data_IF_587549133092
#
_entry.id   IF_587549133092
#
_cell.length_a   1.000
_cell.length_b   1.000
_cell.length_c   1.000
_cell.angle_alpha   90.00
_cell.angle_beta   90.00
_cell.angle_gamma   90.00
#
_symmetry.space_group_name_H-M   'P 1'
#
loop_
_entity.id
_entity.type
_entity.pdbx_description
1 polymer ?
#
# COMPACT_ATOMS: atom_id res chain seq x y z
N UNK A 1 39.89 -32.27 -69.63
CA UNK A 1 38.00 -32.17 -69.55
C UNK A 1 37.68 -32.00 -68.27
N UNK A 2 38.56 -31.75 -67.04
CA UNK A 2 38.11 -31.84 -65.48
C UNK A 2 37.93 -30.75 -65.22
N UNK A 3 38.48 -29.12 -65.33
CA UNK A 3 38.39 -27.83 -65.07
C UNK A 3 36.82 -27.49 -65.10
N UNK A 4 36.22 -27.74 -65.91
CA UNK A 4 34.47 -27.15 -66.09
C UNK A 4 33.57 -27.26 -65.17
N UNK A 5 34.14 -28.87 -64.11
CA UNK A 5 32.92 -29.21 -63.41
C UNK A 5 32.65 -28.82 -62.20
N UNK A 6 34.12 -29.01 -61.80
CA UNK A 6 34.29 -28.03 -60.14
C UNK A 6 33.80 -26.57 -60.33
N UNK A 7 33.76 -25.87 -61.31
CA UNK A 7 33.35 -24.77 -61.18
C UNK A 7 31.56 -24.29 -61.25
N UNK A 8 31.41 -25.40 -61.68
CA UNK A 8 29.24 -25.70 -61.73
C UNK A 8 29.15 -25.90 -60.28
N UNK A 9 29.12 -27.16 -59.98
CA UNK A 9 29.32 -26.97 -58.63
C UNK A 9 29.55 -26.35 -57.58
N UNK A 10 30.57 -25.65 -57.14
CA UNK A 10 31.26 -24.61 -56.20
C UNK A 10 29.77 -23.23 -56.65
N UNK A 11 29.58 -22.97 -57.97
CA UNK A 11 28.16 -22.12 -58.27
C UNK A 11 26.88 -22.29 -57.50
N UNK A 12 26.55 -23.45 -57.67
CA UNK A 12 25.45 -24.26 -57.25
C UNK A 12 25.31 -24.23 -55.83
N UNK A 13 26.42 -24.57 -55.20
CA UNK A 13 26.43 -24.51 -53.92
C UNK A 13 26.10 -22.77 -53.17
N UNK A 14 26.93 -22.28 -53.43
CA UNK A 14 27.21 -20.29 -53.40
C UNK A 14 25.30 -20.41 -53.46
N UNK A 15 24.89 -21.11 -54.65
CA UNK A 15 23.20 -20.23 -55.08
C UNK A 15 22.64 -20.91 -53.99
N UNK A 16 22.69 -22.37 -53.64
CA UNK A 16 21.88 -22.92 -52.89
C UNK A 16 22.10 -22.00 -51.21
N UNK A 17 23.23 -22.07 -50.86
CA UNK A 17 23.51 -21.25 -50.05
C UNK A 17 22.93 -19.90 -49.55
N UNK A 18 22.93 -18.76 -50.75
CA UNK A 18 22.28 -17.62 -50.96
C UNK A 18 20.82 -17.99 -51.01
N UNK A 19 20.16 -18.87 -51.68
CA UNK A 19 18.97 -19.23 -51.54
C UNK A 19 18.42 -19.30 -50.22
N UNK A 20 19.31 -20.17 -49.11
CA UNK A 20 19.02 -20.59 -47.87
C UNK A 20 18.91 -19.18 -46.92
N UNK A 21 19.72 -18.58 -47.13
CA UNK A 21 19.98 -17.04 -46.43
C UNK A 21 19.18 -16.22 -46.50
N UNK A 22 18.43 -16.30 -48.13
CA UNK A 22 17.22 -15.27 -48.61
C UNK A 22 16.06 -15.77 -47.74
N UNK A 23 15.62 -17.36 -47.79
CA UNK A 23 14.74 -17.98 -47.41
C UNK A 23 14.92 -18.08 -45.64
N UNK A 24 15.98 -17.85 -45.50
CA UNK A 24 15.87 -17.11 -43.67
C UNK A 24 15.48 -15.95 -43.04
N UNK A 25 16.04 -15.61 -44.34
CA UNK A 25 15.91 -13.68 -43.95
C UNK A 25 14.17 -13.69 -44.41
N UNK A 26 14.08 -14.27 -44.83
CA UNK A 26 12.29 -14.16 -45.37
C UNK A 26 11.42 -14.96 -44.49
N UNK A 27 11.90 -16.02 -43.38
CA UNK A 27 11.50 -16.55 -42.41
C UNK A 27 11.51 -15.70 -40.96
N UNK A 28 12.51 -15.33 -41.29
CA UNK A 28 12.60 -13.66 -39.88
C UNK A 28 11.72 -12.03 -40.37
N UNK A 29 11.34 -12.29 -41.56
CA UNK A 29 10.60 -10.49 -41.77
C UNK A 29 8.95 -11.11 -42.16
N UNK A 30 7.94 -11.03 -41.19
CA UNK A 30 7.36 -9.73 -41.29
C UNK A 30 6.85 -9.70 -39.32
N UNK A 31 7.68 -8.99 -38.43
CA UNK A 31 6.82 -8.49 -37.39
C UNK A 31 6.21 -7.62 -37.72
N UNK A 32 5.11 -7.79 -37.70
CA UNK A 32 3.97 -6.85 -37.80
C UNK A 32 4.06 -6.21 -37.03
N UNK A 33 4.26 -4.50 -37.43
CA UNK A 33 4.81 -3.18 -36.81
C UNK A 33 3.91 -3.20 -35.39
N UNK A 34 2.47 -3.29 -35.34
CA UNK A 34 1.96 -3.67 -34.34
C UNK A 34 0.93 -5.08 -34.52
N UNK A 35 0.49 -5.69 -33.14
CA UNK A 35 -0.16 -6.85 -33.08
C UNK A 35 -1.47 -6.51 -33.61
N UNK A 36 -2.40 -7.02 -34.45
CA UNK A 36 -3.69 -6.95 -34.42
C UNK A 36 -4.82 -6.24 -33.20
N UNK A 37 -4.10 -7.65 -31.98
CA UNK A 37 -5.20 -7.00 -30.84
C UNK A 37 -4.61 -5.35 -30.19
N UNK A 38 -3.71 -4.96 -30.78
CA UNK A 38 -3.75 -3.45 -29.94
C UNK A 38 -4.20 -2.46 -30.62
N UNK A 39 -4.38 -2.64 -32.42
CA UNK A 39 -4.88 -1.80 -33.45
C UNK A 39 -6.72 -2.20 -32.82
N UNK A 40 -6.96 -2.68 -32.62
CA UNK A 40 -8.35 -2.89 -31.74
C UNK A 40 -8.72 -2.20 -30.75
N UNK A 41 -7.80 -1.23 -29.96
CA UNK A 41 -8.11 -1.02 -28.88
C UNK A 41 -9.05 -0.18 -28.56
N UNK A 42 -9.36 1.00 -29.52
CA UNK A 42 -10.25 1.81 -29.35
C UNK A 42 -11.96 1.47 -29.26
N UNK A 43 -11.60 0.34 -29.65
CA UNK A 43 -12.82 -0.40 -30.27
C UNK A 43 -13.26 -1.77 -29.11
N UNK A 44 -12.49 -2.37 -28.42
CA UNK A 44 -12.46 -3.59 -28.18
C UNK A 44 -11.73 -3.68 -26.65
N UNK A 45 -11.10 -2.52 -26.33
CA UNK A 45 -9.99 -1.93 -25.24
C UNK A 45 -11.08 -1.93 -23.93
N UNK A 46 -11.07 -2.15 -22.50
CA UNK A 46 -11.49 -2.02 -20.93
C UNK A 46 -12.06 -0.76 -21.16
N UNK A 47 -10.70 0.03 -21.28
CA UNK A 47 -11.50 1.96 -21.07
C UNK A 47 -12.53 2.34 -21.87
N UNK A 48 -12.39 2.14 -23.27
CA UNK A 48 -13.30 2.28 -24.31
C UNK A 48 -14.41 1.66 -23.81
N UNK A 49 -14.97 0.73 -23.61
CA UNK A 49 -16.03 -0.24 -23.92
C UNK A 49 -16.79 -0.48 -22.22
N UNK A 50 -15.68 -1.03 -21.37
CA UNK A 50 -16.45 -1.22 -19.81
C UNK A 50 -16.53 0.11 -18.99
N UNK A 51 -15.29 0.82 -19.40
CA UNK A 51 -14.97 1.71 -17.84
C UNK A 51 -16.49 2.94 -18.36
N UNK A 52 -16.38 3.39 -19.76
CA UNK A 52 -17.22 4.10 -19.97
C UNK A 52 -18.39 4.01 -20.10
N UNK A 53 -19.26 2.52 -19.96
CA UNK A 53 -20.60 2.30 -19.21
C UNK A 53 -20.92 1.93 -18.13
N UNK A 54 -19.61 2.22 -17.30
CA UNK A 54 -19.82 1.75 -15.57
C UNK A 54 -20.00 3.72 -15.07
N UNK A 55 -19.13 4.36 -16.07
CA UNK A 55 -19.57 6.11 -15.73
C UNK A 55 -20.57 6.53 -15.91
N UNK A 56 -21.31 5.76 -16.81
CA UNK A 56 -22.71 6.36 -17.20
C UNK A 56 -23.83 5.53 -16.64
N UNK A 57 -23.48 4.45 -16.49
CA UNK A 57 -24.89 3.71 -16.21
C UNK A 57 -24.56 2.44 -14.84
N UNK A 58 -22.90 2.32 -14.59
CA UNK A 58 -22.86 1.84 -13.21
C UNK A 58 -22.03 2.07 -12.26
N UNK A 59 -22.48 3.27 -11.31
CA UNK A 59 -21.47 3.98 -10.42
C UNK A 59 -21.33 3.33 -9.39
N UNK A 60 -22.36 1.83 -8.57
CA UNK A 60 -21.68 1.00 -7.88
C UNK A 60 -20.39 0.39 -8.29
N UNK A 61 -20.26 -0.34 -9.69
CA UNK A 61 -19.41 -1.19 -10.21
C UNK A 61 -18.35 -0.35 -10.48
N UNK A 62 -18.37 0.86 -10.79
CA UNK A 62 -17.30 2.23 -11.03
C UNK A 62 -16.87 2.09 -9.80
N UNK A 63 -17.41 2.34 -9.03
CA UNK A 63 -16.70 2.52 -7.43
C UNK A 63 -16.06 1.03 -6.79
N UNK A 64 -16.42 0.49 -7.13
CA UNK A 64 -15.89 -0.91 -6.63
C UNK A 64 -14.78 -1.45 -7.58
N UNK A 65 -14.59 -0.49 -8.54
CA UNK A 65 -13.36 -0.95 -9.85
C UNK A 65 -12.62 0.16 -9.46
N UNK A 66 -13.02 1.68 -9.02
CA UNK A 66 -11.86 2.51 -8.77
C UNK A 66 -11.89 3.18 -7.15
N UNK A 67 -12.67 2.27 -6.49
CA UNK A 67 -12.43 3.21 -5.29
C UNK A 67 -13.24 4.05 -5.11
N UNK A 68 -13.55 4.92 -5.91
CA UNK A 68 -14.04 6.41 -5.96
C UNK A 68 -14.60 6.52 -7.07
N UNK A 69 -15.82 7.80 -7.02
CA UNK A 69 -16.81 8.14 -7.83
C UNK A 69 -16.56 8.34 -8.71
N UNK A 70 -17.06 8.66 -10.56
CA UNK A 70 -17.00 9.28 -11.41
C UNK A 70 -16.42 10.73 -11.22
N UNK A 71 -16.69 11.48 -10.42
CA UNK A 71 -16.69 13.04 -9.86
C UNK A 71 -15.22 13.06 -9.61
N UNK A 72 -15.23 11.90 -8.12
CA UNK A 72 -13.89 11.97 -7.62
C UNK A 72 -12.74 11.88 -9.20
N UNK A 73 -12.89 10.47 -10.26
CA UNK A 73 -12.12 10.08 -10.65
C UNK A 73 -11.90 11.33 -11.57
N UNK A 74 -12.55 12.40 -12.16
CA UNK A 74 -12.59 13.26 -13.14
C UNK A 74 -11.38 14.12 -12.22
N UNK A 75 -12.19 14.98 -10.89
CA UNK A 75 -11.11 15.75 -10.04
C UNK A 75 -9.88 15.60 -10.20
N UNK A 76 -9.22 14.12 -10.14
CA UNK A 76 -8.01 13.41 -9.80
C UNK A 76 -7.28 13.89 -10.94
N UNK A 77 -8.15 13.61 -11.99
CA UNK A 77 -7.39 13.37 -13.51
C UNK A 77 -7.42 14.86 -13.80
N UNK A 78 -7.94 15.87 -13.75
CA UNK A 78 -7.22 17.49 -13.54
C UNK A 78 -6.65 18.00 -12.79
N UNK A 79 -6.03 17.17 -12.52
CA UNK A 79 -4.72 17.82 -11.38
C UNK A 79 -3.04 16.85 -12.10
N UNK A 80 -3.96 15.55 -12.16
CA UNK A 80 -2.89 14.60 -13.03
C UNK A 80 -2.39 14.23 -14.09
N UNK A 81 -3.28 14.74 -14.96
CA UNK A 81 -3.45 15.33 -16.63
C UNK A 81 -2.47 15.37 -16.98
N UNK A 82 -2.12 16.99 -16.53
CA UNK A 82 -0.90 17.68 -17.02
C UNK A 82 0.13 17.09 -17.00
N UNK A 83 0.77 16.16 -15.84
CA UNK A 83 1.75 15.49 -15.41
C UNK A 83 2.13 14.00 -16.50
N UNK A 84 0.90 13.41 -16.47
CA UNK A 84 1.08 12.08 -18.02
C UNK A 84 0.80 12.45 -18.81
N UNK A 85 -0.06 13.39 -19.68
CA UNK A 85 0.38 13.56 -21.04
C UNK A 85 1.09 13.11 -21.36
N UNK A 86 1.11 12.85 -23.02
CA UNK A 86 2.06 12.37 -23.63
C UNK A 86 1.87 12.86 -25.49
N UNK A 87 2.45 13.47 -25.93
CA UNK A 87 2.13 13.65 -27.62
C UNK A 87 3.25 12.54 -28.00
N UNK A 88 3.03 11.79 -29.66
CA UNK A 88 3.96 11.24 -30.37
C UNK A 88 3.45 11.57 -31.68
N UNK A 89 4.36 11.75 -32.57
CA UNK A 89 4.06 11.89 -33.78
C UNK A 89 3.77 11.08 -34.56
N UNK A 90 4.42 9.49 -34.71
CA UNK A 90 4.59 8.19 -34.91
C UNK A 90 2.52 7.61 -34.49
N UNK A 91 2.42 7.61 -33.57
CA UNK A 91 1.07 6.86 -33.41
C UNK A 91 0.18 7.75 -32.22
N UNK A 92 -0.67 7.98 -31.93
CA UNK A 92 -1.59 8.18 -31.18
C UNK A 92 -1.48 7.64 -30.11
N UNK A 93 -1.09 8.56 -28.98
CA UNK A 93 -0.87 8.43 -27.70
C UNK A 93 -2.01 7.63 -26.63
N UNK A 94 -1.79 7.10 -25.65
CA UNK A 94 -2.52 6.67 -24.78
C UNK A 94 -3.05 8.12 -23.99
N UNK A 95 -4.16 8.05 -23.51
CA UNK A 95 -4.84 9.89 -23.20
C UNK A 95 -4.56 9.30 -22.13
N UNK A 96 -4.16 10.98 -21.26
CA UNK A 96 -4.18 11.00 -19.73
C UNK A 96 -5.40 9.72 -18.67
N UNK A 97 -6.75 10.50 -19.11
CA UNK A 97 -7.58 9.48 -18.41
C UNK A 97 -7.85 7.78 -18.44
N UNK A 98 -6.98 7.22 -19.91
CA UNK A 98 -7.24 6.28 -19.94
C UNK A 98 -5.46 5.37 -19.09
N UNK A 99 -4.67 6.04 -19.03
CA UNK A 99 -3.45 6.08 -18.19
C UNK A 99 -3.44 5.99 -17.02
N UNK A 100 -4.58 7.05 -16.24
CA UNK A 100 -4.79 6.43 -14.52
C UNK A 100 -6.03 5.59 -14.68
N UNK A 101 -6.72 5.60 -15.42
CA UNK A 101 -7.72 4.30 -15.05
C UNK A 101 -7.04 2.79 -15.19
N UNK A 102 -5.92 2.28 -16.43
CA UNK A 102 -5.05 1.52 -16.07
C UNK A 102 -4.32 1.35 -15.26
N UNK A 103 -3.96 2.69 -13.97
CA UNK A 103 -2.99 2.50 -13.42
C UNK A 103 -4.03 2.18 -11.78
N UNK A 104 -5.11 2.49 -11.55
CA UNK A 104 -6.00 2.73 -10.66
C UNK A 104 -6.17 1.20 -11.03
N UNK A 105 -6.87 0.69 -11.71
CA UNK A 105 -7.30 -0.86 -11.79
C UNK A 105 -6.30 -1.87 -11.53
N UNK A 106 -4.79 -1.46 -12.06
CA UNK A 106 -3.99 -2.37 -11.32
C UNK A 106 -4.12 -2.16 -10.17
N UNK A 107 -3.85 -0.95 -9.46
CA UNK A 107 -3.55 -0.72 -7.71
C UNK A 107 -4.53 -1.29 -6.77
N UNK A 108 -5.87 -1.72 -7.64
CA UNK A 108 -7.46 -1.78 -6.33
C UNK A 108 -7.37 -3.08 -6.76
N UNK A 109 -7.18 -3.75 -8.21
CA UNK A 109 -7.44 -5.51 -8.37
C UNK A 109 -6.10 -5.86 -7.85
N UNK A 110 -5.22 -5.48 -8.33
CA UNK A 110 -3.79 -5.82 -7.54
C UNK A 110 -3.49 -7.09 -8.82
N UNK A 111 -4.36 -7.36 -9.95
CA UNK A 111 -3.94 -8.26 -11.01
C UNK A 111 -2.60 -8.27 -11.75
N UNK A 112 -2.16 -9.23 -12.41
CA UNK A 112 -1.05 -9.05 -13.37
C UNK A 112 -0.75 -8.30 -14.16
N UNK A 113 0.34 -7.47 -14.78
CA UNK A 113 0.21 -6.46 -15.83
C UNK A 113 -0.08 -6.74 -17.09
N UNK A 114 0.38 -8.27 -16.82
CA UNK A 114 -0.07 -8.81 -18.65
C UNK A 114 -1.38 -9.33 -18.83
N UNK A 115 -2.22 -9.43 -17.75
CA UNK A 115 -3.70 -9.64 -17.49
C UNK A 115 -4.44 -8.04 -18.06
N UNK A 116 -4.16 -6.94 -17.16
CA UNK A 116 -4.48 -5.81 -17.73
C UNK A 116 -3.87 -5.39 -19.53
N UNK A 117 -2.71 -5.36 -19.48
CA UNK A 117 -2.37 -5.18 -20.58
C UNK A 117 -3.29 -5.88 -21.72
N UNK A 118 -3.51 -7.15 -21.75
CA UNK A 118 -4.84 -7.98 -22.80
C UNK A 118 -6.07 -7.52 -22.69
N UNK A 119 -6.18 -7.13 -21.72
CA UNK A 119 -7.96 -6.36 -21.10
C UNK A 119 -8.07 -5.02 -21.85
N UNK A 120 -6.72 -4.08 -21.94
CA UNK A 120 -7.00 -2.81 -22.23
C UNK A 120 -6.16 -2.70 -23.70
N UNK A 121 -5.74 -3.64 -23.97
CA UNK A 121 -5.21 -3.95 -25.23
C UNK A 121 -4.19 -2.59 -25.35
N UNK A 122 -3.23 -3.27 -24.29
CA UNK A 122 -1.69 -2.06 -24.36
C UNK A 122 -0.78 -3.44 -24.41
N UNK A 123 0.34 -3.04 -25.10
CA UNK A 123 1.72 -3.81 -24.79
C UNK A 123 2.13 -4.03 -23.30
N UNK A 124 2.49 -4.86 -22.66
CA UNK A 124 2.70 -5.20 -21.62
C UNK A 124 3.63 -3.91 -21.21
N UNK A 125 5.38 -3.71 -21.81
CA UNK A 125 5.97 -3.05 -21.63
C UNK A 125 5.35 -1.49 -21.64
N UNK A 126 4.61 -1.11 -22.53
CA UNK A 126 3.18 0.05 -22.12
C UNK A 126 2.91 0.29 -20.83
N UNK A 127 2.21 -0.67 -20.62
CA UNK A 127 1.34 -0.86 -19.10
C UNK A 127 2.32 -0.74 -18.25
N UNK A 128 3.63 -1.26 -18.09
CA UNK A 128 4.82 -1.16 -16.92
C UNK A 128 5.24 0.54 -17.01
N UNK A 129 5.44 0.99 -17.82
CA UNK A 129 6.18 2.12 -18.41
C UNK A 129 4.41 3.49 -17.86
N UNK A 130 3.11 3.10 -17.91
CA UNK A 130 2.28 3.46 -18.01
C UNK A 130 2.24 3.99 -16.54
N UNK A 131 2.30 2.67 -15.21
CA UNK A 131 2.18 2.40 -13.65
C UNK A 131 2.68 3.30 -13.30
N UNK A 132 4.46 2.98 -13.77
CA UNK A 132 5.46 3.61 -12.95
C UNK A 132 5.67 5.38 -12.93
N UNK A 133 5.25 5.61 -13.95
CA UNK A 133 5.04 6.85 -14.58
C UNK A 133 3.84 7.71 -13.74
N UNK A 134 2.61 7.10 -13.77
CA UNK A 134 1.53 7.34 -13.57
C UNK A 134 1.31 7.83 -12.13
N UNK A 135 1.80 6.41 -10.86
CA UNK A 135 2.09 6.19 -9.86
C UNK A 135 3.00 7.15 -8.80
N UNK A 136 4.14 7.70 -9.89
CA UNK A 136 5.15 8.65 -9.53
C UNK A 136 4.06 9.92 -9.61
N UNK A 137 3.16 10.34 -10.82
CA UNK A 137 2.32 11.58 -11.03
C UNK A 137 1.71 11.60 -9.72
N UNK A 138 0.65 10.66 -9.25
CA UNK A 138 -0.34 10.53 -8.18
C UNK A 138 0.30 11.16 -6.89
N UNK A 139 1.57 10.32 -6.54
CA UNK A 139 1.84 10.76 -5.39
C UNK A 139 2.59 12.10 -5.47
N UNK A 140 3.14 12.86 -6.40
CA UNK A 140 3.81 14.26 -6.68
C UNK A 140 2.88 15.37 -6.53
N UNK A 141 1.39 15.22 -7.23
CA UNK A 141 0.58 15.98 -7.36
C UNK A 141 -0.28 16.24 -5.96
N UNK A 142 -0.85 14.70 -5.34
CA UNK A 142 -1.40 14.77 -4.10
C UNK A 142 -0.25 15.27 -3.03
N UNK A 143 0.43 15.28 -3.00
CA UNK A 143 1.44 15.77 -1.71
C UNK A 143 1.41 17.25 -2.33
N UNK A 144 1.61 17.90 -3.11
CA UNK A 144 1.50 19.17 -3.48
C UNK A 144 0.29 19.77 -3.13
N UNK A 145 -0.84 19.08 -3.68
CA UNK A 145 -2.45 19.45 -3.02
C UNK A 145 -2.30 19.45 -1.17
N UNK A 146 -1.29 18.94 -0.67
CA UNK A 146 -1.61 18.80 1.05
C UNK A 146 -2.67 17.64 1.15
N UNK A 147 -2.24 16.11 0.15
CA UNK A 147 -3.27 15.09 1.27
C UNK A 147 -2.47 14.82 2.16
N UNK A 148 -0.76 14.32 1.76
CA UNK A 148 -0.18 14.30 2.89
C UNK A 148 0.29 15.60 3.71
N UNK A 149 -0.52 15.23 4.74
CA UNK A 149 -0.58 16.81 5.29
C UNK A 149 0.56 16.29 6.75
N UNK A 150 2.26 16.42 7.13
CA UNK A 150 2.92 16.78 7.43
C UNK A 150 3.19 17.99 8.47
N UNK A 151 2.67 17.39 9.48
CA UNK A 151 2.73 18.23 10.72
C UNK A 151 4.43 18.92 11.06
N UNK A 152 4.13 20.16 10.81
CA UNK A 152 4.84 20.97 11.09
C UNK A 152 5.61 22.32 12.14
N UNK A 153 4.47 22.26 12.52
CA UNK A 153 4.48 23.47 13.65
C UNK A 153 3.67 22.39 15.15
N UNK A 154 4.00 22.94 15.87
CA UNK A 154 3.95 22.57 17.22
C UNK A 154 2.08 22.93 17.26
N UNK A 155 1.51 23.53 17.22
CA UNK A 155 -0.07 24.00 17.03
C UNK A 155 -0.75 22.77 16.02
N UNK A 156 -0.85 22.33 14.89
CA UNK A 156 -0.82 21.07 14.40
C UNK A 156 -0.61 20.04 14.99
N UNK A 157 0.85 19.60 15.64
CA UNK A 157 1.03 18.76 16.46
C UNK A 157 -0.12 18.45 17.10
N UNK A 158 -0.43 19.59 18.39
CA UNK A 158 -1.58 19.88 19.06
C UNK A 158 -2.75 19.65 18.59
N UNK A 159 -2.87 20.04 17.45
CA UNK A 159 -4.43 19.79 16.93
C UNK A 159 -4.65 18.00 16.98
N UNK A 160 -3.67 17.10 16.15
CA UNK A 160 -3.81 15.90 16.21
C UNK A 160 -4.15 14.99 17.89
N UNK A 161 -3.14 16.06 18.61
CA UNK A 161 -3.10 15.06 20.23
C UNK A 161 -4.92 15.09 20.41
N UNK A 162 -5.13 16.83 20.53
CA UNK A 162 -6.17 16.79 20.99
C UNK A 162 -7.74 15.55 20.02
N UNK A 163 -7.49 15.44 19.02
CA UNK A 163 -8.34 14.57 18.26
C UNK A 163 -7.87 12.88 18.88
N UNK A 164 -6.39 12.45 19.01
CA UNK A 164 -6.20 11.49 20.12
C UNK A 164 -6.95 11.37 21.35
N UNK A 165 -6.90 12.65 22.29
CA UNK A 165 -7.23 12.51 23.50
C UNK A 165 -9.16 12.08 23.53
N UNK A 166 -9.63 12.71 22.80
CA UNK A 166 -11.29 13.13 22.08
C UNK A 166 -11.51 11.74 21.49
N UNK A 167 -11.03 11.13 20.32
CA UNK A 167 -11.62 9.89 20.04
C UNK A 167 -11.21 8.27 20.62
N UNK A 168 -9.72 8.93 21.26
CA UNK A 168 -8.86 7.55 21.20
C UNK A 168 -8.53 7.62 22.73
N UNK A 169 -8.80 8.19 23.72
CA UNK A 169 -8.63 8.56 25.20
C UNK A 169 -7.12 8.74 25.67
N UNK A 170 -6.22 8.54 24.27
CA UNK A 170 -4.71 9.03 24.87
C UNK A 170 -4.38 10.44 24.43
N UNK A 171 -4.45 11.18 25.76
CA UNK A 171 -3.54 12.46 25.89
C UNK A 171 -2.39 12.38 25.11
N UNK A 172 -1.85 13.60 24.52
CA UNK A 172 -0.41 13.95 24.18
C UNK A 172 0.26 12.87 23.28
N UNK A 173 -0.85 12.17 22.67
CA UNK A 173 -0.92 11.26 21.28
C UNK A 173 -0.73 11.86 20.11
N UNK A 174 0.46 12.29 19.32
CA UNK A 174 0.54 13.00 18.00
C UNK A 174 0.55 12.11 16.24
N UNK A 175 0.79 10.66 17.08
CA UNK A 175 0.70 9.65 16.11
C UNK A 175 0.23 8.45 16.39
N UNK A 176 -0.07 7.08 15.78
CA UNK A 176 0.26 6.07 16.07
C UNK A 176 1.37 5.20 14.82
N UNK A 177 2.01 4.88 14.85
CA UNK A 177 3.11 4.33 14.00
C UNK A 177 3.05 2.86 13.92
N UNK A 178 3.40 2.47 12.68
CA UNK A 178 3.43 1.26 12.63
C UNK A 178 4.74 0.81 11.24
N UNK A 179 5.37 -0.30 10.71
CA UNK A 179 5.82 -0.81 9.86
C UNK A 179 4.66 -1.81 8.88
N UNK A 180 4.61 -1.40 7.42
CA UNK A 180 3.69 -2.56 6.86
C UNK A 180 4.93 -3.12 5.51
N UNK A 181 4.82 -4.30 5.45
CA UNK A 181 5.83 -5.25 4.50
C UNK A 181 4.91 -5.10 3.43
N UNK A 182 5.30 -4.37 1.92
CA UNK A 182 4.69 -4.94 1.31
C UNK A 182 5.83 -5.89 0.05
N UNK A 183 5.24 -6.73 -0.03
CA UNK A 183 5.86 -8.35 -0.38
C UNK A 183 6.20 -7.67 -2.25
N UNK A 184 7.25 -7.92 -2.51
CA UNK A 184 8.12 -7.79 -4.10
C UNK A 184 8.39 -9.08 -4.53
N UNK A 185 8.23 -9.01 -5.66
CA UNK A 185 8.82 -10.58 -6.55
C UNK A 185 10.85 -10.04 -6.43
N UNK A 186 10.99 -11.07 -6.10
CA UNK A 186 12.75 -11.50 -6.05
C UNK A 186 13.28 -10.88 -7.16
N UNK A 187 13.89 -9.68 -6.99
CA UNK A 187 14.92 -8.77 -8.65
C UNK A 187 15.50 -9.93 -8.76
N UNK A 188 16.19 -9.93 -10.32
CA UNK A 188 16.90 -10.43 -11.13
C UNK A 188 18.37 -10.46 -10.16
N UNK A 189 19.12 -11.13 -9.45
CA UNK A 189 20.39 -11.53 -9.06
C UNK A 189 20.56 -11.04 -7.67
N UNK A 190 19.18 -11.15 -6.61
CA UNK A 190 19.37 -10.12 -5.67
C UNK A 190 19.74 -10.59 -4.77
N UNK A 191 20.53 -11.68 -4.18
CA UNK A 191 21.44 -12.93 -3.58
C UNK A 191 19.98 -12.95 -2.58
N UNK A 192 20.34 -12.89 -0.90
CA UNK A 192 19.84 -12.78 0.23
C UNK A 192 19.18 -11.44 0.38
N UNK A 193 19.86 -10.57 0.14
CA UNK A 193 19.22 -9.16 0.26
C UNK A 193 18.24 -8.53 1.04
N UNK A 194 17.02 -9.14 0.05
CA UNK A 194 15.51 -8.59 0.48
C UNK A 194 15.14 -9.83 1.14
N UNK A 195 15.43 -11.41 1.19
CA UNK A 195 15.05 -12.35 1.76
C UNK A 195 14.68 -12.29 3.39
N UNK A 196 13.65 -11.37 3.45
CA UNK A 196 12.79 -11.27 4.75
C UNK A 196 12.72 -12.57 5.76
N UNK A 197 12.45 -13.04 6.88
CA UNK A 197 12.58 -13.76 7.96
C UNK A 197 11.23 -14.80 7.27
N UNK A 198 10.38 -14.49 6.28
CA UNK A 198 9.33 -15.23 6.01
C UNK A 198 9.93 -15.61 4.62
N UNK A 199 11.13 -15.76 4.23
CA UNK A 199 11.53 -15.88 2.95
C UNK A 199 10.80 -15.52 1.63
N UNK A 200 10.51 -14.24 2.03
CA UNK A 200 9.69 -13.23 1.04
C UNK A 200 10.32 -12.06 0.52
N UNK A 201 10.38 -11.59 -0.59
CA UNK A 201 11.26 -9.99 -0.70
C UNK A 201 10.37 -8.87 -0.90
N UNK A 202 10.54 -8.04 0.43
CA UNK A 202 9.49 -7.25 0.37
C UNK A 202 10.45 -5.47 0.92
N UNK A 203 9.69 -4.76 0.67
CA UNK A 203 9.99 -3.42 1.09
C UNK A 203 8.62 -2.80 2.12
N UNK A 204 9.71 -1.94 3.46
CA UNK A 204 9.10 -1.30 4.24
C UNK A 204 8.14 -0.02 3.85
N UNK A 205 7.42 -0.17 4.28
CA UNK A 205 5.92 1.13 4.39
C UNK A 205 6.17 1.27 6.00
N UNK A 206 7.44 2.48 6.52
CA UNK A 206 7.12 2.79 7.58
C UNK A 206 5.69 4.21 7.69
N UNK A 207 5.02 4.41 8.53
CA UNK A 207 3.79 5.31 8.62
C UNK A 207 3.67 5.99 9.68
N UNK A 208 3.29 6.90 10.12
CA UNK A 208 2.59 7.36 11.13
C UNK A 208 1.11 7.30 10.56
N UNK A 209 0.10 8.01 11.00
CA UNK A 209 -1.17 7.76 11.34
C UNK A 209 -1.74 9.33 12.22
N UNK A 210 -2.79 10.02 11.95
CA UNK A 210 -3.70 10.82 12.63
C UNK A 210 -4.80 10.00 13.31
N UNK A 211 -5.31 10.60 14.38
CA UNK A 211 -6.62 10.17 14.66
C UNK A 211 -7.62 9.46 13.65
N UNK A 212 -7.90 10.07 12.30
CA UNK A 212 -8.58 10.19 11.24
C UNK A 212 -8.37 8.99 10.32
N UNK A 213 -7.16 7.95 10.97
CA UNK A 213 -6.82 7.35 9.69
C UNK A 213 -5.83 7.82 8.60
N UNK A 214 -5.85 9.03 8.63
CA UNK A 214 -4.85 9.59 7.15
C UNK A 214 -3.14 9.42 7.62
N UNK A 215 -2.70 9.27 6.85
CA UNK A 215 -1.33 9.15 7.23
C UNK A 215 -0.59 10.60 7.19
N UNK A 216 0.25 10.51 8.08
CA UNK A 216 0.50 12.40 8.27
C UNK A 216 2.51 12.27 7.48
N UNK A 217 3.22 10.82 7.94
CA UNK A 217 4.40 10.90 8.14
C UNK A 217 4.73 9.33 7.50
N UNK A 218 6.14 9.67 6.26
CA UNK A 218 5.68 8.06 5.32
C UNK A 218 6.95 8.18 5.05
N UNK A 219 7.52 6.87 5.28
CA UNK A 219 8.84 6.68 4.67
C UNK A 219 9.19 5.42 3.71
N UNK A 220 9.38 5.01 2.49
CA UNK A 220 9.14 4.15 1.74
C UNK A 220 10.43 4.00 1.16
N UNK A 221 11.42 2.61 2.03
CA UNK A 221 12.37 2.25 1.21
C UNK A 221 13.34 1.71 2.19
N UNK A 222 13.46 -0.07 2.69
CA UNK A 222 14.29 0.08 3.04
C UNK A 222 14.16 -1.70 2.96
N UNK A 223 15.00 -2.61 1.92
CA UNK A 223 14.69 -4.18 1.68
C UNK A 223 15.23 -4.80 2.94
N UNK A 224 14.79 -5.38 3.80
CA UNK A 224 15.41 -5.62 5.07
C UNK A 224 15.00 -7.15 6.23
N UNK A 225 15.33 -7.41 6.61
CA UNK A 225 14.88 -8.75 7.47
C UNK A 225 15.43 -7.87 8.86
N UNK A 226 15.15 -7.17 9.25
CA UNK A 226 14.90 -6.11 10.20
C UNK A 226 13.20 -6.19 11.18
N UNK A 227 13.22 -6.12 12.12
CA UNK A 227 12.12 -5.76 12.61
C UNK A 227 11.63 -4.24 12.43
N UNK A 228 10.09 -3.99 12.44
CA UNK A 228 9.88 -2.49 12.64
C UNK A 228 10.73 -1.60 13.21
N UNK A 229 10.84 -1.94 14.56
CA UNK A 229 11.84 -1.48 15.34
C UNK A 229 13.29 -1.13 14.72
N UNK A 230 14.22 -1.96 14.01
CA UNK A 230 15.37 -1.65 12.98
C UNK A 230 15.33 -0.75 11.77
N UNK A 231 14.09 -0.76 10.95
CA UNK A 231 13.69 -0.08 9.85
C UNK A 231 13.70 1.62 10.43
N UNK A 232 13.23 1.42 11.60
CA UNK A 232 12.96 2.55 12.31
C UNK A 232 13.99 3.44 12.65
N UNK A 233 14.81 2.85 13.26
CA UNK A 233 16.57 3.02 13.45
C UNK A 233 17.11 3.91 12.22
N UNK A 234 17.12 3.26 11.30
CA UNK A 234 17.80 3.38 9.73
C UNK A 234 16.99 4.17 9.02
N UNK A 235 15.68 4.24 9.12
CA UNK A 235 14.30 5.27 7.88
C UNK A 235 15.46 6.64 8.50
N UNK A 236 14.70 7.66 7.07
CA UNK A 236 14.72 9.28 7.42
C UNK A 236 13.71 9.87 8.67
N UNK A 237 12.47 8.91 8.56
CA UNK A 237 11.24 8.78 9.82
C UNK A 237 12.05 8.91 10.64
N UNK A 238 12.61 7.92 11.41
CA UNK A 238 13.47 7.97 12.75
C UNK A 238 14.32 8.70 12.74
N UNK A 239 15.03 8.97 12.09
CA UNK A 239 16.04 10.43 11.93
C UNK A 239 15.46 11.47 12.65
N UNK A 240 14.28 11.81 11.79
CA UNK A 240 13.47 12.96 11.84
C UNK A 240 12.77 12.99 13.18
N UNK A 241 12.07 12.43 13.56
CA UNK A 241 11.55 12.03 15.03
C UNK A 241 12.74 12.41 16.11
N UNK A 242 13.60 11.44 16.30
CA UNK A 242 14.80 11.09 17.25
C UNK A 242 15.94 12.77 17.26
N UNK A 243 15.50 13.39 16.49
CA UNK A 243 16.81 14.69 16.57
C UNK A 243 15.28 15.74 16.39
N UNK A 244 14.16 15.66 16.79
CA UNK A 244 13.03 16.84 16.89
C UNK A 244 12.93 17.35 15.69
N UNK A 245 13.48 17.43 14.61
CA UNK A 245 13.21 18.04 13.11
C UNK A 245 11.89 18.25 12.74
N UNK A 246 10.96 18.18 13.53
CA UNK A 246 9.60 18.18 12.79
C UNK A 246 8.64 19.18 13.54
N UNK A 247 9.30 20.07 14.64
CA UNK A 247 8.11 21.04 15.14
C UNK A 247 7.65 20.67 16.58
N UNK A 248 7.73 19.70 17.34
CA UNK A 248 6.79 19.26 18.04
C UNK A 248 6.82 20.12 19.31
N UNK A 249 5.85 20.01 20.15
CA UNK A 249 5.13 20.99 20.62
C UNK A 249 6.15 20.67 22.38
N UNK A 250 6.14 21.35 23.06
CA UNK A 250 7.29 21.66 24.35
C UNK A 250 5.96 20.50 25.04
N UNK A 251 6.97 19.81 26.18
CA UNK A 251 6.09 19.02 26.89
C UNK A 251 4.47 19.63 28.00
N UNK A 252 3.55 18.76 28.02
CA UNK A 252 2.49 19.35 28.90
C UNK A 252 1.99 18.25 29.66
N UNK A 253 1.31 19.00 30.70
CA UNK A 253 0.55 18.54 31.93
C UNK A 253 -0.65 16.99 31.02
N UNK A 254 -0.14 16.44 32.02
CA UNK A 254 -1.32 14.97 32.04
C UNK A 254 -2.77 15.30 32.50
N UNK A 255 -4.13 15.23 31.69
CA UNK A 255 -5.53 15.20 32.51
C UNK A 255 -5.64 14.86 33.99
N UNK A 256 -5.59 16.00 34.92
CA UNK A 256 -5.83 15.69 36.20
C UNK A 256 -4.38 15.61 36.94
N UNK A 257 -3.29 15.75 36.24
CA UNK A 257 -1.91 15.60 36.87
C UNK A 257 -1.04 16.64 36.67
N UNK A 258 -0.42 17.38 37.24
CA UNK A 258 0.34 18.10 37.72
C UNK A 258 2.16 18.00 36.32
N UNK A 259 2.37 16.68 36.44
CA UNK A 259 3.03 15.82 35.50
C UNK A 259 3.40 16.42 34.30
N UNK A 260 4.31 17.11 33.93
CA UNK A 260 4.33 17.26 32.36
C UNK A 260 5.21 16.18 31.54
N UNK A 261 4.45 15.73 30.87
CA UNK A 261 5.15 14.77 29.59
C UNK A 261 5.14 14.54 28.38
N UNK A 262 6.22 14.81 27.27
CA UNK A 262 6.06 15.35 26.17
C UNK A 262 5.06 14.59 25.59
N UNK A 263 4.71 15.40 23.88
CA UNK A 263 4.23 14.79 23.13
C UNK A 263 4.83 13.25 22.48
N UNK A 264 4.17 11.86 22.46
CA UNK A 264 4.89 10.99 22.07
C UNK A 264 4.07 10.64 20.62
N UNK A 265 4.21 9.38 20.06
CA UNK A 265 3.97 8.48 18.94
C UNK A 265 3.95 7.07 20.04
N UNK A 266 2.83 6.51 19.24
CA UNK A 266 2.11 5.41 20.16
C UNK A 266 2.57 4.02 19.09
N UNK A 267 3.20 3.52 19.83
CA UNK A 267 3.68 1.95 19.17
C UNK A 267 4.06 0.84 19.36
N UNK A 268 4.33 -0.56 18.68
CA UNK A 268 4.18 -2.18 18.92
C UNK A 268 5.11 -1.99 19.86
N UNK A 269 5.38 -3.33 20.38
CA UNK A 269 6.72 -3.87 21.06
C UNK A 269 7.83 -3.63 20.56
N UNK A 270 7.36 -4.17 19.45
CA UNK A 270 9.20 -4.12 18.50
C UNK A 270 10.08 -2.28 18.52
N UNK A 271 9.14 -1.56 18.63
CA UNK A 271 10.10 -0.51 19.26
C UNK A 271 10.75 -0.10 20.21
N UNK A 272 11.43 0.83 20.12
CA UNK A 272 12.57 1.07 21.35
C UNK A 272 11.31 2.18 22.03
N UNK A 273 11.52 2.22 23.62
CA UNK A 273 10.94 3.24 24.67
C UNK A 273 12.06 4.04 23.98
N UNK A 274 11.42 5.94 23.73
CA UNK A 274 12.08 6.70 23.55
C UNK A 274 11.39 8.06 24.35
N UNK A 275 11.38 9.04 24.67
CA UNK A 275 10.87 10.42 24.85
C UNK A 275 10.03 10.65 23.74
N UNK A 276 9.95 10.82 22.58
CA UNK A 276 8.63 10.79 22.08
C UNK A 276 7.89 9.12 21.16
N UNK A 277 8.21 8.22 21.99
CA UNK A 277 7.89 6.82 21.62
C UNK A 277 8.01 5.93 22.49
N UNK A 278 6.32 5.48 22.58
CA UNK A 278 5.69 5.22 23.69
C UNK A 278 5.30 3.23 23.34
N UNK A 279 5.44 2.87 23.76
CA UNK A 279 5.61 0.99 23.82
C UNK A 279 4.15 0.51 25.29
N UNK A 280 3.72 -0.33 24.96
CA UNK A 280 3.43 -1.46 26.23
C UNK A 280 4.46 -1.55 27.18
N UNK A 281 3.43 -1.65 28.42
CA UNK A 281 4.43 -2.72 29.42
C UNK A 281 4.68 -4.12 29.14
N UNK A 282 5.55 -4.59 29.12
CA UNK A 282 5.73 -5.94 29.18
C UNK A 282 5.91 -6.82 30.76
N UNK A 283 5.24 -7.82 29.96
CA UNK A 283 4.24 -8.97 31.22
C UNK A 283 3.03 -9.31 31.17
N UNK A 284 3.05 -10.75 31.50
CA UNK A 284 1.68 -10.49 32.55
C UNK A 284 0.94 -10.00 33.18
N UNK A 285 -0.28 -9.01 32.73
CA UNK A 285 -1.04 -8.30 33.65
C UNK A 285 -1.29 -8.71 34.87
N UNK A 286 -0.74 -8.70 36.32
CA UNK A 286 -0.91 -9.00 37.36
C UNK A 286 -1.18 -7.23 37.79
N UNK A 287 -0.53 -6.27 37.26
CA UNK A 287 -0.85 -4.66 37.66
C UNK A 287 -2.27 -4.05 36.86
N UNK A 288 -3.28 -3.75 37.22
CA UNK A 288 -4.40 -3.22 36.94
C UNK A 288 -4.31 -2.30 36.08
N UNK A 289 -3.12 -1.33 36.91
CA UNK A 289 -2.86 0.12 36.16
C UNK A 289 -2.34 0.03 34.91
N UNK A 290 -1.19 -1.15 34.86
CA UNK A 290 -0.18 -0.98 33.33
C UNK A 290 -1.26 -2.06 33.10
N UNK A 291 -2.07 -2.82 32.77
CA UNK A 291 -2.80 -3.08 32.21
C UNK A 291 -4.67 -2.24 31.44
N UNK A 292 -4.56 -1.09 32.42
CA UNK A 292 -5.42 0.62 31.81
C UNK A 292 -4.67 0.86 30.95
N UNK A 293 -3.49 0.87 31.60
CA UNK A 293 -2.51 1.38 30.10
C UNK A 293 -2.32 1.14 28.90
N UNK A 294 -2.21 -0.33 28.98
CA UNK A 294 -1.92 -1.35 27.72
C UNK A 294 -2.91 -1.25 26.92
N UNK A 295 -4.18 -1.12 27.10
CA UNK A 295 -5.52 -1.19 26.93
C UNK A 295 -5.60 -0.02 26.16
N UNK A 296 -5.77 1.28 26.65
CA UNK A 296 -5.91 2.72 26.06
C UNK A 296 -4.42 2.67 25.09
N UNK A 297 -3.43 2.57 25.28
CA UNK A 297 -2.19 2.31 23.88
C UNK A 297 -2.33 1.51 23.09
N UNK A 298 -3.39 0.28 23.25
CA UNK A 298 -3.65 -0.69 22.25
C UNK A 298 -4.64 0.52 21.29
N UNK A 299 -5.54 1.16 21.91
CA UNK A 299 -6.29 1.67 21.09
C UNK A 299 -6.06 2.64 20.48
N UNK A 300 -5.46 3.24 20.90
CA UNK A 300 -4.83 4.44 19.82
C UNK A 300 -3.43 3.69 18.59
N UNK A 301 -2.54 3.06 19.18
CA UNK A 301 -2.27 1.85 18.11
C UNK A 301 -2.79 1.52 17.06
N UNK A 302 -3.92 0.89 17.37
CA UNK A 302 -4.91 -0.09 16.74
C UNK A 302 -5.68 0.51 15.16
N UNK A 303 -5.29 2.12 15.74
CA UNK A 303 -5.73 3.55 14.37
C UNK A 303 -4.74 2.62 12.74
N UNK A 304 -3.71 2.55 13.40
CA UNK A 304 -2.69 2.54 12.26
C UNK A 304 -2.82 1.49 11.81
N UNK A 305 -3.31 -0.21 12.31
CA UNK A 305 -3.09 -1.37 12.01
C UNK A 305 -4.83 -0.46 11.06
N UNK A 306 -5.86 -0.35 11.27
CA UNK A 306 -6.47 0.11 10.87
C UNK A 306 -6.22 0.93 9.21
N UNK A 307 -5.76 1.74 9.41
CA UNK A 307 -5.50 2.36 8.30
C UNK A 307 -5.03 1.17 6.88
N UNK A 308 -3.78 0.71 7.57
CA UNK A 308 -3.12 -0.30 6.64
C UNK A 308 -3.88 -1.28 6.11
N UNK A 309 -5.14 -1.72 6.99
CA UNK A 309 -6.22 -2.39 6.89
C UNK A 309 -6.98 -2.00 5.58
N UNK A 310 -7.52 -0.77 5.91
CA UNK A 310 -8.37 -0.07 4.95
C UNK A 310 -7.68 -0.25 3.61
N UNK A 311 -6.50 0.94 3.53
CA UNK A 311 -5.52 0.88 2.21
C UNK A 311 -5.73 -0.71 1.93
N UNK A 312 -5.15 -1.67 2.16
CA UNK A 312 -4.58 -3.12 1.93
C UNK A 312 -6.29 -3.52 1.13
N UNK A 313 -6.81 -3.28 1.84
CA UNK A 313 -8.16 -3.93 1.62
C UNK A 313 -8.73 -3.26 0.04
N UNK A 314 -8.65 -1.94 0.16
CA UNK A 314 -9.12 -1.04 -1.19
C UNK A 314 -7.80 -0.95 -2.40
N UNK A 315 -6.88 -1.30 -1.55
CA UNK A 315 -5.95 -1.49 -2.73
C UNK A 315 -5.07 -2.84 -3.05
N UNK A 316 -5.96 -4.12 -3.69
CA UNK A 316 -5.47 -5.10 -3.91
C UNK A 316 -3.97 -5.46 -3.96
N UNK A 317 -3.04 -4.47 -4.39
CA UNK A 317 -2.27 -4.53 -4.97
C UNK A 317 -1.07 -4.62 -3.88
N UNK A 318 -1.36 -4.55 -2.58
CA UNK A 318 -0.93 -5.07 -1.32
C UNK A 318 -0.49 -6.37 -0.92
N UNK A 319 -1.68 -7.12 -1.57
CA UNK A 319 -2.33 -8.54 -1.41
C UNK A 319 -1.37 -9.43 -1.97
N UNK A 320 -0.98 -9.22 -2.78
CA UNK A 320 -0.09 -9.90 -3.93
C UNK A 320 1.66 -9.59 -4.49
N UNK A 321 2.33 -10.34 -4.12
CA UNK A 321 3.43 -9.90 -4.64
C UNK A 321 3.71 -8.61 -5.94
N UNK A 322 4.37 -7.75 -5.81
CA UNK A 322 4.87 -6.90 -6.67
C UNK A 322 5.61 -6.86 -7.58
N UNK A 323 5.38 -7.12 -8.79
CA UNK A 323 6.13 -7.92 -9.88
C UNK A 323 6.65 -6.33 -10.57
N UNK A 324 8.15 -5.74 -9.92
CA UNK A 324 8.10 -4.24 -10.72
C UNK A 324 9.51 -4.36 -10.24
N UNK A 325 10.51 -3.68 -10.41
CA UNK A 325 11.89 -3.11 -9.94
C UNK A 325 11.32 -1.89 -8.53
N UNK A 326 12.12 -2.27 -7.32
CA UNK A 326 12.41 -1.68 -6.49
C UNK A 326 11.67 -0.06 -6.69
N UNK A 327 12.12 0.52 -7.08
CA UNK A 327 11.75 2.08 -7.28
C UNK A 327 10.46 2.18 -7.44
N UNK A 328 9.87 1.35 -8.34
CA UNK A 328 8.55 1.15 -8.71
C UNK A 328 7.22 0.57 -8.06
N UNK A 329 7.89 -0.37 -6.84
CA UNK A 329 7.07 -0.64 -6.08
C UNK A 329 7.21 0.54 -4.52
N UNK A 330 8.03 0.90 -4.62
CA UNK A 330 8.27 2.63 -3.80
C UNK A 330 7.60 3.20 -4.06
N UNK A 331 7.33 3.82 -5.33
CA UNK A 331 6.56 4.73 -6.08
C UNK A 331 4.79 3.86 -6.18
N UNK A 332 4.50 2.56 -6.36
CA UNK A 332 3.35 2.18 -6.47
C UNK A 332 2.77 2.34 -4.97
N UNK A 333 3.73 1.95 -3.63
CA UNK A 333 3.24 2.63 -2.04
C UNK A 333 2.90 3.27 -1.64
N UNK A 334 3.67 4.85 -1.92
CA UNK A 334 3.29 6.16 -2.22
C UNK A 334 2.12 6.58 -2.82
N UNK A 335 2.13 6.32 -3.99
CA UNK A 335 1.20 6.34 -4.65
C UNK A 335 -0.34 5.88 -3.80
N UNK A 336 -0.23 4.96 -3.22
CA UNK A 336 -1.41 3.98 -2.50
C UNK A 336 -1.85 5.25 -1.15
N UNK A 337 -0.69 5.37 -1.02
CA UNK A 337 -1.08 6.24 0.58
C UNK A 337 -1.32 7.66 0.23
N UNK A 338 -1.17 8.27 -1.03
CA UNK A 338 -1.67 9.46 -1.23
C UNK A 338 -3.35 9.52 -1.70
N UNK A 339 -3.41 7.91 -2.56
CA UNK A 339 -5.00 8.23 -2.59
C UNK A 339 -5.66 7.76 -1.88
N UNK A 340 -5.30 7.03 -0.60
CA UNK A 340 -6.01 6.85 0.70
C UNK A 340 -5.93 8.04 1.16
N UNK A 341 -5.50 8.65 1.35
CA UNK A 341 -5.61 10.14 1.86
C UNK A 341 -6.82 10.95 1.32
N UNK A 342 -6.45 11.00 -0.36
CA UNK A 342 -7.38 11.68 -0.89
C UNK A 342 -8.56 11.42 -0.56
N UNK A 343 -8.82 10.11 -0.62
CA UNK A 343 -10.20 9.07 -0.31
C UNK A 343 -10.66 9.11 1.09
N UNK A 344 -9.67 9.55 1.83
CA UNK A 344 -10.53 9.58 3.40
C UNK A 344 -11.10 11.12 3.43
N UNK A 345 -10.31 11.95 2.77
CA UNK A 345 -10.92 13.36 2.80
C UNK A 345 -12.39 13.75 2.10
N UNK A 346 -12.55 13.32 1.00
CA UNK A 346 -13.55 13.39 -0.28
C UNK A 346 -14.82 12.50 0.58
N UNK A 347 -14.64 11.23 1.09
CA UNK A 347 -15.39 10.93 2.28
C UNK A 347 -15.84 11.79 2.66
N UNK A 348 -15.43 12.57 3.64
CA UNK A 348 -15.99 13.90 4.66
C UNK A 348 -16.69 14.76 4.12
N UNK A 349 -16.87 14.89 2.56
CA UNK A 349 -17.66 16.05 2.14
C UNK A 349 -18.25 15.64 1.03
N UNK A 350 -18.84 14.54 1.09
CA UNK A 350 -19.47 13.79 -0.17
C UNK A 350 -21.02 12.65 0.71
N UNK A 351 -22.19 13.18 1.04
CA UNK A 351 -23.02 12.61 1.26
C UNK A 351 -23.23 11.23 0.53
N UNK A 352 -22.55 10.64 -0.16
CA UNK A 352 -23.21 9.53 -1.15
C UNK A 352 -22.93 8.22 -0.53
N UNK A 353 -23.92 7.15 -0.84
CA UNK A 353 -23.44 6.35 -0.62
C UNK A 353 -22.31 5.37 -1.21
N UNK A 354 -21.63 5.58 -1.90
CA UNK A 354 -20.52 5.01 -2.41
C UNK A 354 -19.50 5.76 -1.36
N UNK A 355 -18.73 4.87 -0.40
CA UNK A 355 -17.83 5.52 0.83
C UNK A 355 -16.79 4.44 1.01
N UNK A 356 -15.65 5.31 0.79
CA UNK A 356 -14.17 4.64 0.98
C UNK A 356 -14.17 4.12 1.83
N UNK A 357 -14.47 4.30 3.06
CA UNK A 357 -14.55 3.19 4.89
C UNK A 357 -16.31 3.64 5.11
N UNK A 358 -16.73 2.98 5.10
CA UNK A 358 -18.42 2.81 5.27
C UNK A 358 -18.27 2.46 6.85
N UNK A 359 -19.39 2.75 7.58
CA UNK A 359 -19.54 2.50 9.02
C UNK A 359 -19.49 1.00 9.11
N UNK A 360 -18.68 0.60 10.32
CA UNK A 360 -18.29 -0.30 10.68
C UNK A 360 -17.09 -1.24 9.51
N UNK A 361 -16.82 -0.61 8.64
CA UNK A 361 -15.38 -1.04 8.09
C UNK A 361 -14.21 -0.84 9.12
N UNK A 362 -14.13 0.28 10.12
CA UNK A 362 -13.01 -0.18 10.91
C UNK A 362 -13.53 -0.75 12.51
N UNK A 363 -12.26 -1.54 12.52
CA UNK A 363 -12.37 -2.06 13.98
C UNK A 363 -13.24 -1.03 15.25
N UNK A 364 -14.35 -1.64 15.93
CA UNK A 364 -15.27 -0.90 16.61
C UNK A 364 -15.12 -1.51 18.43
N UNK A 365 -14.45 -0.56 19.52
CA UNK A 365 -14.60 -1.22 20.70
C UNK A 365 -16.19 -0.97 21.08
N UNK A 366 -16.55 -2.34 21.44
CA UNK A 366 -17.74 -2.96 22.15
C UNK A 366 -17.46 -2.97 23.58
N UNK A 367 -16.56 -2.28 24.33
CA UNK A 367 -16.15 -2.06 25.84
C UNK A 367 -15.42 -3.07 26.23
N UNK A 368 -16.07 -4.60 26.61
CA UNK A 368 -15.00 -6.02 26.89
C UNK A 368 -15.00 -6.84 25.64
N UNK A 369 -15.62 -6.44 24.01
CA UNK A 369 -15.08 -7.01 23.23
C UNK A 369 -14.14 -6.18 22.02
N UNK A 370 -13.29 -6.25 21.15
CA UNK A 370 -13.19 -5.92 19.85
C UNK A 370 -14.12 -6.45 18.97
N UNK A 371 -15.08 -5.64 18.41
CA UNK A 371 -15.79 -5.86 17.05
C UNK A 371 -14.55 -5.52 15.84
N UNK A 372 -14.33 -6.83 15.33
CA UNK A 372 -13.26 -6.55 14.34
C UNK A 372 -14.47 -5.82 12.84
N UNK A 373 -13.47 -4.92 12.03
CA UNK A 373 -14.12 -4.36 11.07
C UNK A 373 -13.98 -5.26 9.52
N UNK A 374 -14.98 -4.62 9.13
CA UNK A 374 -14.96 -4.96 7.57
C UNK A 374 -13.74 -4.93 6.81
N UNK A 375 -12.98 -4.60 6.35
CA UNK A 375 -11.81 -4.73 6.14
C UNK A 375 -11.04 -5.75 6.65
N UNK A 376 -10.95 -6.55 7.61
CA UNK A 376 -10.32 -7.78 7.91
C UNK A 376 -10.85 -8.45 7.31
N UNK A 377 -12.13 -9.29 6.86
CA UNK A 377 -12.76 -9.97 6.33
C UNK A 377 -12.66 -9.93 4.93
N UNK A 378 -12.65 -8.82 4.38
CA UNK A 378 -11.74 -8.49 2.65
C UNK A 378 -10.28 -8.63 2.59
N UNK A 379 -9.81 -8.82 3.42
CA UNK A 379 -8.18 -9.35 3.73
C UNK A 379 -8.13 -10.49 3.95
N UNK A 380 -8.68 -11.30 4.88
CA UNK A 380 -9.04 -12.73 5.29
C UNK A 380 -10.18 -13.08 5.37
N UNK A 381 -10.44 -14.13 4.21
CA UNK A 381 -11.42 -14.56 3.58
C UNK A 381 -11.59 -15.97 4.75
N UNK A 382 -12.79 -15.80 4.98
CA UNK A 382 -13.38 -16.85 6.13
C UNK A 382 -12.50 -17.86 6.47
N UNK A 383 -12.10 -18.82 5.79
CA UNK A 383 -11.16 -20.12 5.49
C UNK A 383 -9.97 -19.84 6.19
N UNK A 384 -9.56 -18.88 6.25
CA UNK A 384 -8.09 -18.31 7.88
C UNK A 384 -8.44 -18.55 9.54
N UNK A 385 -9.94 -18.78 9.81
CA UNK A 385 -10.38 -19.10 11.11
C UNK A 385 -9.91 -20.51 11.05
N UNK A 386 -9.50 -21.22 10.95
CA UNK A 386 -9.18 -22.69 11.57
C UNK A 386 -7.37 -22.42 11.71
N UNK A 387 -7.23 -22.09 12.65
CA UNK A 387 -5.83 -21.94 13.87
C UNK A 387 -4.76 -21.14 13.30
N UNK A 388 -4.63 -19.82 13.79
CA UNK A 388 -3.61 -19.14 13.95
C UNK A 388 -4.02 -18.26 15.15
N UNK A 389 -4.74 -18.26 16.25
CA UNK A 389 -4.65 -18.03 17.27
C UNK A 389 -3.95 -16.66 17.77
N UNK A 390 -5.39 -15.52 17.83
CA UNK A 390 -5.18 -14.92 18.72
C UNK A 390 -6.25 -14.68 20.13
N UNK A 391 -7.27 -15.56 19.59
CA UNK A 391 -8.68 -15.48 20.47
C UNK A 391 -8.24 -16.38 21.72
N UNK A 392 -7.30 -17.96 21.19
CA UNK A 392 -6.79 -18.67 22.32
C UNK A 392 -6.42 -18.21 23.01
N UNK A 393 -4.81 -17.97 22.89
CA UNK A 393 -4.37 -16.70 23.90
C UNK A 393 -4.87 -15.91 24.78
N UNK A 394 -5.80 -15.26 24.43
CA UNK A 394 -6.17 -14.58 25.42
C UNK A 394 -7.38 -15.54 26.48
N UNK A 395 -8.19 -16.41 25.81
CA UNK A 395 -8.99 -17.24 26.52
C UNK A 395 -8.49 -18.41 27.22
N UNK A 396 -7.51 -18.73 27.32
CA UNK A 396 -6.19 -19.59 27.60
C UNK A 396 -5.80 -19.26 28.67
N UNK A 397 -5.74 -17.69 28.82
CA UNK A 397 -4.92 -16.97 29.68
C UNK A 397 -5.60 -16.81 30.86
N UNK A 398 -7.39 -16.55 30.36
CA UNK A 398 -8.26 -16.45 31.37
C UNK A 398 -8.82 -17.81 32.17
N UNK A 399 -8.94 -18.53 31.56
CA UNK A 399 -8.54 -20.21 31.67
C UNK A 399 -8.62 -20.59 32.84
N UNK A 400 -6.60 -20.20 32.18
CA UNK A 400 -5.78 -20.48 33.52
C UNK A 400 -5.56 -19.86 34.65
N UNK A 401 -6.12 -18.51 35.02
CA UNK A 401 -6.22 -17.65 35.64
C UNK A 401 -7.77 -17.78 36.30
N UNK A 402 -8.31 -18.61 36.04
CA UNK A 402 -9.57 -19.53 36.83
C UNK A 402 -9.49 -20.32 37.28
N UNK A 403 -8.37 -21.68 37.31
CA UNK A 403 -7.96 -22.81 37.74
C UNK A 403 -7.16 -23.03 38.74
N UNK A 404 -6.73 -21.54 38.97
CA UNK A 404 -5.49 -21.43 40.13
C UNK A 404 -6.30 -20.51 41.68
N UNK A 405 -7.37 -20.77 41.36
CA UNK A 405 -7.99 -20.04 42.71
C UNK A 405 -8.84 -21.32 43.61
N UNK A 406 -8.55 -22.44 43.05
CA UNK A 406 -9.54 -23.92 43.77
C UNK A 406 -8.68 -24.81 44.16
N UNK A 407 -7.29 -24.73 44.19
CA UNK A 407 -6.15 -25.50 44.67
C UNK A 407 -5.56 -25.26 45.08
N UNK A 408 -5.31 -24.76 46.28
CA UNK A 408 -4.47 -24.89 47.32
C UNK A 408 -5.18 -24.41 48.46
N UNK A 409 -5.57 -25.45 48.84
CA UNK A 409 -6.65 -25.66 51.05
C UNK A 409 -6.96 -26.77 50.84
N UNK A 410 -5.51 -27.28 51.33
CA UNK A 410 -5.68 -29.08 51.60
C UNK A 410 -4.07 -29.59 51.14
N UNK A 411 -3.64 -29.75 51.78
CA UNK A 411 -2.03 -30.90 51.80
C UNK A 411 -0.58 -29.92 52.40
N UNK A 412 -0.28 -29.65 53.52
CA UNK A 412 0.45 -29.02 54.22
C UNK A 412 0.19 -28.22 54.98
#
# INVERSE_FOLDING_TARGET
MAATSNGKQLRRIILLYLLRRLIQRRKYFKSKWVRKLFVERKIKGEFWLLIKDMELYDHEYFFKSFRMSPTSLEQLLSWIGPRIFKSSQRREAISPKERLCVTLRYLVTGDAQVTIAASYRIGPATISKIIKETTKAIWDVLDEKGFLRVPRTAIEWKAISKDFKEKWNFPNCIGAIDGKHVVVQAPPRSGSDLFNYKKTFSIVLMAVCDADYQFTLVDVGDADRQSDGGVYSNSKLGFAIDNQLLGFPSSEKLPSSEIKVPSVFVADDAFLLKSNMMKPYPGKQGDVTKSIFNYRLSRARRIMENTFGIATSRFKVFRRPIIASESTANSIARAVVALHNYLMVIRSHTESSYNYCPPGYIDVDAGASLKPGNWRRDIYPIDCWTNSNWSDWVQQLLAKCKCSARKIQGVL
#
